data_IF_166670046286
#
_entry.id   IF_166670046286
#
_cell.length_a   1.000
_cell.length_b   1.000
_cell.length_c   1.000
_cell.angle_alpha   90.00
_cell.angle_beta   90.00
_cell.angle_gamma   90.00
#
_symmetry.space_group_name_H-M   'P 1'
#
loop_
_entity.id
_entity.type
_entity.pdbx_description
1 polymer ?
#
# COMPACT_ATOMS: atom_id res chain seq x y z
N UNK A 1 19.28 8.99 1.02
CA UNK A 1 18.14 8.34 1.19
C UNK A 1 17.93 8.06 2.30
N UNK A 2 16.90 8.40 3.05
CA UNK A 2 16.98 7.55 4.09
C UNK A 2 16.27 6.39 4.27
N UNK A 3 16.73 5.56 5.05
CA UNK A 3 16.26 4.25 5.46
C UNK A 3 14.89 3.63 6.12
N UNK A 4 14.40 2.84 5.31
CA UNK A 4 13.09 2.55 5.84
C UNK A 4 12.89 2.21 6.85
N UNK A 5 11.63 2.94 7.64
CA UNK A 5 11.39 2.50 8.57
C UNK A 5 10.19 1.96 9.21
N UNK A 6 10.03 0.30 9.02
CA UNK A 6 9.07 -0.49 9.42
C UNK A 6 8.34 -0.15 10.59
N UNK A 7 7.18 -0.68 10.78
CA UNK A 7 6.53 0.27 12.15
C UNK A 7 5.13 -0.97 12.02
N UNK A 8 4.40 -0.67 13.05
CA UNK A 8 2.86 -1.58 13.16
C UNK A 8 1.74 -0.46 13.81
N UNK A 9 0.70 -0.72 13.42
CA UNK A 9 -0.64 0.03 13.83
C UNK A 9 -1.60 -1.04 14.29
N UNK A 10 -2.05 -0.98 15.30
CA UNK A 10 -2.75 -1.79 15.76
C UNK A 10 -4.23 -1.66 15.89
N UNK A 11 -4.70 0.01 15.97
CA UNK A 11 -5.53 0.57 14.76
C UNK A 11 -6.03 0.38 13.20
N UNK A 12 -5.09 0.08 12.71
CA UNK A 12 -5.42 -0.60 11.32
C UNK A 12 -5.41 -1.77 11.06
N UNK A 13 -4.86 -2.67 11.84
CA UNK A 13 -4.97 -3.98 11.54
C UNK A 13 -6.10 -4.62 11.83
N UNK A 14 -6.50 -5.57 10.44
CA UNK A 14 -7.79 -6.13 10.07
C UNK A 14 -8.55 -5.42 9.43
N UNK A 15 -7.84 -4.12 9.01
CA UNK A 15 -9.54 -3.01 8.44
C UNK A 15 -9.46 -2.87 6.82
N UNK A 16 -10.66 -2.70 6.67
CA UNK A 16 -10.55 -2.91 5.01
C UNK A 16 -10.20 -1.71 4.77
N UNK A 17 -9.39 -1.61 3.29
CA UNK A 17 -9.52 -0.37 2.93
C UNK A 17 -9.24 -0.34 1.56
N UNK A 18 -9.23 0.47 0.86
CA UNK A 18 -9.14 0.89 -0.92
C UNK A 18 -7.78 1.70 -0.98
N UNK A 19 -6.89 1.86 -1.59
CA UNK A 19 -5.92 2.29 -1.90
C UNK A 19 -5.49 2.89 -3.71
N UNK A 20 -5.33 4.23 -3.98
CA UNK A 20 -5.07 3.76 -5.16
C UNK A 20 -3.25 4.12 -5.03
N UNK A 21 -2.91 2.89 -5.73
CA UNK A 21 -1.63 2.16 -5.24
C UNK A 21 -0.92 2.19 -6.40
N UNK A 22 0.93 2.48 -6.81
CA UNK A 22 0.92 1.93 -7.70
C UNK A 22 1.71 1.30 -8.43
N UNK A 23 1.32 -0.57 -8.78
CA UNK A 23 2.61 -1.22 -8.60
C UNK A 23 3.87 -0.76 -9.82
N UNK A 24 4.99 -0.37 -9.77
CA UNK A 24 6.13 0.33 -10.76
C UNK A 24 5.67 -0.11 -12.15
N UNK A 25 4.98 0.76 -12.82
CA UNK A 25 4.85 0.24 -14.58
C UNK A 25 6.12 -0.51 -14.65
N UNK A 26 6.47 -1.81 -15.38
CA UNK A 26 8.00 -2.08 -15.60
C UNK A 26 8.11 -0.89 -16.98
N UNK A 27 9.67 -0.74 -16.48
CA UNK A 27 10.74 0.06 -17.74
C UNK A 27 10.07 1.92 -17.29
N UNK A 28 9.27 2.00 -16.64
CA UNK A 28 8.98 3.82 -17.02
C UNK A 28 9.50 4.31 -15.86
N UNK A 29 9.41 3.35 -14.42
CA UNK A 29 9.78 4.46 -13.36
C UNK A 29 8.21 5.15 -12.89
N UNK A 30 7.24 5.26 -13.53
CA UNK A 30 6.04 5.90 -12.88
C UNK A 30 5.34 4.50 -12.05
N UNK A 31 4.75 5.43 -11.01
CA UNK A 31 3.49 4.63 -10.73
C UNK A 31 2.40 4.63 -11.10
N UNK A 32 2.18 3.27 -11.83
CA UNK A 32 0.42 3.22 -12.46
C UNK A 32 -0.44 3.49 -11.17
N UNK A 33 -1.94 4.20 -11.60
CA UNK A 33 -2.91 4.46 -10.84
C UNK A 33 -3.46 3.11 -11.24
N UNK A 34 -3.42 2.38 -10.28
CA UNK A 34 -4.07 1.16 -10.35
C UNK A 34 -4.89 1.11 -8.85
N UNK A 35 -6.14 0.69 -8.99
CA UNK A 35 -6.81 0.53 -7.35
C UNK A 35 -7.28 -0.92 -7.22
N UNK A 36 -6.64 -0.57 -5.76
CA UNK A 36 -6.51 -2.45 -5.15
C UNK A 36 -7.59 -1.69 -3.92
N UNK A 37 -7.61 -2.78 -3.25
CA UNK A 37 -8.58 -3.29 -2.24
C UNK A 37 -8.63 -4.66 -1.23
N UNK A 38 -8.39 -4.65 -0.20
CA UNK A 38 -7.89 -5.32 0.84
C UNK A 38 -7.93 -5.65 1.83
N UNK A 39 -7.23 -6.04 3.03
CA UNK A 39 -7.06 -5.89 4.07
C UNK A 39 -5.88 -5.14 5.02
N UNK A 40 -6.16 -3.99 5.58
CA UNK A 40 -4.70 -3.35 6.27
C UNK A 40 -4.40 -4.78 6.90
N UNK A 41 -2.72 -4.96 7.07
CA UNK A 41 -2.06 -5.91 7.79
C UNK A 41 -1.80 -5.30 9.19
N UNK A 42 -1.75 -3.96 9.02
CA UNK A 42 -1.50 -2.94 10.37
C UNK A 42 0.20 -2.79 10.06
N UNK A 43 0.57 -3.21 9.37
CA UNK A 43 2.36 -3.03 8.90
C UNK A 43 2.48 -1.76 8.30
N UNK A 44 3.49 -1.05 8.19
CA UNK A 44 3.93 0.50 7.97
C UNK A 44 4.83 0.25 7.72
N UNK A 45 5.70 1.18 6.47
CA UNK A 45 7.32 1.33 6.15
C UNK A 45 7.06 2.77 6.58
N UNK A 46 7.82 3.51 6.59
CA UNK A 46 8.09 5.10 6.53
C UNK A 46 9.24 5.24 5.42
N UNK A 47 9.38 5.46 4.39
CA UNK A 47 10.57 5.64 3.47
C UNK A 47 9.85 7.01 2.98
N UNK A 48 11.74 7.67 2.71
CA UNK A 48 11.27 8.42 1.77
C UNK A 48 12.22 10.18 2.75
N UNK A 49 12.50 11.29 2.22
CA UNK A 49 12.95 12.12 2.93
C UNK A 49 12.33 13.76 2.18
N UNK A 50 11.13 13.95 2.54
CA UNK A 50 10.71 13.82 3.64
C UNK A 50 10.18 12.57 3.86
N UNK A 51 9.65 11.55 5.35
CA UNK A 51 9.44 10.29 5.28
C UNK A 51 7.89 9.85 5.03
N UNK A 52 7.71 9.13 3.66
CA UNK A 52 6.27 8.83 3.30
C UNK A 52 5.93 7.37 4.13
N UNK A 53 4.72 7.52 4.66
CA UNK A 53 4.12 6.17 5.32
C UNK A 53 3.15 5.21 4.43
N UNK A 54 3.82 4.15 4.00
CA UNK A 54 3.34 3.17 3.40
C UNK A 54 2.62 2.08 4.33
N UNK A 55 1.32 1.59 3.89
CA UNK A 55 0.15 0.70 4.99
C UNK A 55 0.63 -0.48 3.55
N UNK A 56 0.99 -1.87 4.53
CA UNK A 56 0.81 -3.16 3.52
C UNK A 56 -0.75 -3.77 3.93
N UNK A 57 -1.30 -3.70 2.13
CA UNK A 57 -2.86 -4.16 2.12
C UNK A 57 -2.73 -5.69 1.48
N UNK A 58 -2.62 -6.61 2.52
CA UNK A 58 -3.30 -7.98 1.87
C UNK A 58 -4.64 -8.48 1.86
N UNK A 59 -4.95 -9.98 1.28
CA UNK A 59 -6.00 -10.05 0.99
C UNK A 59 -6.94 -9.72 0.32
N UNK A 60 -6.21 -8.96 -0.93
CA UNK A 60 -7.14 -7.83 -1.87
C UNK A 60 -7.79 -8.80 -2.45
N UNK A 61 -9.17 -8.00 -2.31
CA UNK A 61 -10.52 -8.16 -2.75
C UNK A 61 -10.60 -7.53 -4.27
N UNK A 62 -9.89 -6.80 -4.84
CA UNK A 62 -9.23 -5.74 -6.13
C UNK A 62 -8.41 -5.32 -6.10
N UNK A 63 -7.47 -6.44 -7.03
CA UNK A 63 -6.44 -6.18 -8.13
C UNK A 63 -6.64 -6.14 -9.48
N UNK A 64 -5.55 -5.42 -10.05
CA UNK A 64 -5.87 -5.30 -11.76
C UNK A 64 -5.31 -6.56 -12.06
N UNK A 65 -5.77 -7.24 -13.33
CA UNK A 65 -5.34 -8.38 -14.03
C UNK A 65 -4.04 -8.34 -14.23
N UNK A 66 -3.34 -9.44 -13.58
CA UNK A 66 -2.10 -10.11 -14.03
C UNK A 66 -1.27 -9.62 -12.71
N UNK A 67 -2.07 -8.40 -11.82
CA UNK A 67 -0.89 -8.39 -10.57
C UNK A 67 -0.76 -9.80 -9.89
N UNK A 68 0.77 -10.27 -10.00
CA UNK A 68 1.13 -11.72 -9.33
C UNK A 68 1.15 -11.77 -7.59
N UNK A 69 1.50 -10.46 -6.96
CA UNK A 69 1.64 -10.39 -5.99
C UNK A 69 0.20 -10.95 -5.00
N UNK A 70 -0.15 -10.89 -3.73
CA UNK A 70 -1.48 -11.48 -3.12
C UNK A 70 -1.08 -9.96 -2.04
N UNK A 71 -0.16 -8.95 -1.88
CA UNK A 71 -0.29 -8.11 -1.27
C UNK A 71 0.56 -6.48 -1.81
N UNK A 72 -0.01 -5.30 -1.57
CA UNK A 72 0.22 -4.44 -2.20
C UNK A 72 0.80 -3.05 -0.82
N UNK A 73 1.85 -2.51 -1.14
CA UNK A 73 2.18 -1.07 -0.19
C UNK A 73 1.37 -0.06 -0.68
N UNK A 74 0.38 1.03 -0.33
CA UNK A 74 -0.22 1.94 -0.20
C UNK A 74 0.50 3.22 0.73
N UNK A 75 0.43 3.86 -0.04
CA UNK A 75 0.92 5.17 0.86
C UNK A 75 -0.33 5.83 1.36
N UNK A 76 0.02 6.33 2.32
CA UNK A 76 -1.33 6.75 3.55
C UNK A 76 -1.98 7.64 3.05
N UNK A 77 -1.50 8.76 2.10
CA UNK A 77 -2.28 9.53 1.70
C UNK A 77 -3.28 9.84 0.23
N UNK A 78 -2.97 7.80 0.00
CA UNK A 78 -4.12 7.49 -1.16
C UNK A 78 -4.58 6.54 -0.61
N UNK A 79 -4.28 6.29 0.89
CA UNK A 79 -5.23 5.06 1.67
C UNK A 79 -6.81 5.71 2.07
N UNK A 80 -7.71 4.72 1.58
CA UNK A 80 -8.99 4.98 2.03
C UNK A 80 -9.32 4.15 3.01
N UNK A 81 -9.48 3.96 4.31
CA UNK A 81 -10.03 2.90 5.50
C UNK A 81 -11.41 2.96 5.35
N UNK A 82 -11.66 1.64 4.80
CA UNK A 82 -13.53 1.29 4.65
C UNK A 82 -13.94 1.10 6.28
N UNK A 83 -14.93 1.49 6.69
CA UNK A 83 -15.73 1.25 8.06
C UNK A 83 -16.48 -0.13 7.93
#
# INVERSE_FOLDING_TARGET
MAEPQPGFDEDLAGRRAECDGGHAVPGTGLAGREEFAGTLTGNYVDHGDPPWRWYLLADLTLKPDGYPEDTVWCESGNLFVLD
#
